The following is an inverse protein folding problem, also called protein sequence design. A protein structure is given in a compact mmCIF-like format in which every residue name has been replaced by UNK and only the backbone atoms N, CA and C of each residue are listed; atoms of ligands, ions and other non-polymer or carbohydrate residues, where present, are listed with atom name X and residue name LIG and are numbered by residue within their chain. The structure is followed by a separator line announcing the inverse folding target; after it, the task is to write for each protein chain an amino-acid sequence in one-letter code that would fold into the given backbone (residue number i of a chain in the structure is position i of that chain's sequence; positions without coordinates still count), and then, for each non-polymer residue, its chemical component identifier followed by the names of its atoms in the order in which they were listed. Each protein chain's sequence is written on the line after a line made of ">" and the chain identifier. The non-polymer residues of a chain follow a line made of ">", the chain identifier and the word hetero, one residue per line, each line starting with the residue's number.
data_IF_506525514532
#
_entry.id   IF_506525514532
#
_cell.length_a   1.000
_cell.length_b   1.000
_cell.length_c   1.000
_cell.angle_alpha   90.00
_cell.angle_beta   90.00
_cell.angle_gamma   90.00
#
_symmetry.space_group_name_H-M   'P 1'
#
loop_
_entity.id
_entity.type
_entity.pdbx_description
1 polymer ?
#
# COMPACT_ATOMS: atom_id res chain seq x y z
N UNK A 1 -36.17 34.39 35.46
CA UNK A 1 -35.05 33.81 35.29
C UNK A 1 -34.91 32.63 34.43
N UNK A 2 -33.99 33.44 33.19
CA UNK A 2 -33.67 32.42 32.07
C UNK A 2 -32.60 31.44 31.89
N UNK A 3 -32.80 30.04 32.45
CA UNK A 3 -31.39 28.85 32.64
C UNK A 3 -30.89 28.85 31.15
N UNK A 4 -29.45 29.49 31.49
CA UNK A 4 -28.42 29.28 30.67
C UNK A 4 -28.14 28.23 30.25
N UNK A 5 -28.35 27.29 29.02
CA UNK A 5 -28.12 25.99 28.86
C UNK A 5 -26.91 25.83 27.63
N UNK A 6 -25.88 25.29 28.36
CA UNK A 6 -24.50 25.42 27.85
C UNK A 6 -25.07 24.17 26.87
N UNK A 7 -24.90 24.35 25.76
CA UNK A 7 -24.66 23.31 24.63
C UNK A 7 -23.31 22.90 24.67
N UNK A 8 -22.79 21.71 24.75
CA UNK A 8 -21.65 20.85 24.69
C UNK A 8 -21.19 20.60 23.19
N UNK A 9 -20.89 21.39 22.57
CA UNK A 9 -20.53 20.65 21.05
C UNK A 9 -19.67 19.59 21.22
N UNK A 10 -20.04 18.33 21.68
CA UNK A 10 -18.93 17.25 21.24
C UNK A 10 -18.34 17.12 19.52
N UNK A 11 -16.60 17.68 19.88
CA UNK A 11 -15.96 17.48 18.87
C UNK A 11 -15.79 15.99 18.64
N UNK A 12 -16.94 15.65 17.63
CA UNK A 12 -16.08 14.34 17.30
C UNK A 12 -14.70 14.46 16.33
N UNK A 13 -13.59 13.87 17.00
CA UNK A 13 -12.53 13.66 16.95
C UNK A 13 -12.42 12.85 15.68
N UNK A 14 -11.93 13.12 14.22
CA UNK A 14 -11.89 12.44 12.99
C UNK A 14 -10.88 11.47 13.78
N UNK A 15 -11.18 10.44 14.00
CA UNK A 15 -10.75 8.67 14.01
C UNK A 15 -10.24 8.56 12.74
N UNK A 16 -9.01 8.63 12.14
CA UNK A 16 -8.62 7.77 11.10
C UNK A 16 -9.12 6.54 10.85
N UNK A 17 -9.64 6.52 10.11
CA UNK A 17 -10.28 5.37 9.24
C UNK A 17 -9.61 5.30 8.59
N UNK A 18 -8.63 4.43 8.92
CA UNK A 18 -7.40 3.74 8.34
C UNK A 18 -7.97 3.17 6.99
N UNK A 19 -8.53 3.28 5.93
CA UNK A 19 -9.62 2.48 5.10
C UNK A 19 -8.17 2.07 4.32
N UNK A 20 -8.71 0.84 4.20
CA UNK A 20 -7.90 -0.38 3.80
C UNK A 20 -6.73 0.35 2.81
N UNK A 21 -5.63 0.45 3.33
CA UNK A 21 -4.28 1.44 2.47
C UNK A 21 -3.32 0.32 2.37
N UNK A 22 -2.80 -0.37 1.16
CA UNK A 22 -2.39 -0.85 0.35
C UNK A 22 -1.23 0.10 0.03
N UNK A 23 -1.08 1.07 0.32
CA UNK A 23 0.04 2.32 0.60
C UNK A 23 1.25 1.63 1.40
N UNK A 24 2.63 1.81 1.54
CA UNK A 24 3.61 1.85 2.51
C UNK A 24 4.47 0.73 1.99
N UNK A 25 5.15 0.41 2.48
CA UNK A 25 6.62 -0.38 2.55
C UNK A 25 6.03 -2.26 2.08
N UNK A 26 6.22 -2.64 1.25
CA UNK A 26 5.97 -4.01 0.85
C UNK A 26 7.49 -4.97 0.86
N UNK A 27 7.89 -6.43 1.25
CA UNK A 27 8.33 -7.11 1.45
C UNK A 27 8.83 -8.22 1.31
N UNK A 28 9.57 -8.99 -0.20
CA UNK A 28 9.32 -10.24 -0.63
C UNK A 28 9.78 -11.56 0.77
N UNK A 29 9.64 -12.48 0.22
CA UNK A 29 10.55 -13.57 1.05
C UNK A 29 12.12 -13.37 0.56
N UNK A 30 12.11 -13.35 -0.78
CA UNK A 30 13.65 -13.27 -1.43
C UNK A 30 14.29 -11.72 -0.97
N UNK A 31 13.75 -11.19 -0.15
CA UNK A 31 14.62 -9.58 0.25
C UNK A 31 14.06 -8.52 -0.93
N UNK A 32 13.38 -8.53 -2.32
CA UNK A 32 12.88 -7.51 -2.65
C UNK A 32 11.76 -6.65 -1.65
N UNK A 33 11.72 -5.07 -2.33
CA UNK A 33 11.17 -4.46 -1.93
C UNK A 33 10.38 -3.61 -2.88
N UNK A 34 8.95 -2.94 -2.23
CA UNK A 34 8.40 -1.78 -3.10
C UNK A 34 7.73 -0.78 -2.08
N UNK A 35 7.45 0.21 -2.13
CA UNK A 35 6.80 1.32 -1.55
C UNK A 35 5.47 2.34 -2.37
N UNK A 36 4.86 1.81 -2.40
CA UNK A 36 3.47 2.44 -2.86
C UNK A 36 3.02 3.77 -1.87
N UNK A 37 2.66 4.67 -2.74
CA UNK A 37 2.49 6.08 -1.84
C UNK A 37 1.41 6.78 -3.01
N UNK A 38 -0.14 6.21 -2.28
CA UNK A 38 -0.88 6.68 -3.51
C UNK A 38 -0.77 5.82 -4.69
N UNK A 39 -1.04 6.60 -6.10
CA UNK A 39 -1.17 6.65 -7.49
C UNK A 39 0.61 6.09 -7.75
N UNK A 40 1.37 6.63 -7.12
CA UNK A 40 2.74 6.21 -7.19
C UNK A 40 3.19 5.25 -6.71
N UNK A 41 4.54 3.92 -7.00
CA UNK A 41 5.27 3.49 -6.75
C UNK A 41 6.68 3.37 -6.95
N UNK A 42 7.38 3.02 -6.00
CA UNK A 42 8.83 2.97 -6.22
C UNK A 42 8.87 0.99 -6.30
N UNK A 43 9.08 0.71 -7.80
CA UNK A 43 9.17 -0.43 -7.76
C UNK A 43 10.63 -1.36 -7.27
N UNK A 44 10.83 -2.79 -7.24
CA UNK A 44 11.81 -3.24 -7.29
C UNK A 44 13.14 -3.23 -7.76
N UNK A 45 13.31 -2.34 -8.96
CA UNK A 45 13.77 -1.84 -9.62
C UNK A 45 14.71 -0.31 -8.96
N UNK A 46 13.66 0.16 -8.33
CA UNK A 46 14.29 1.64 -7.29
C UNK A 46 13.55 2.51 -8.17
N UNK A 47 12.94 2.19 -9.49
CA UNK A 47 12.62 3.30 -10.65
C UNK A 47 11.16 3.64 -9.82
N UNK A 48 10.56 4.66 -9.76
CA UNK A 48 9.36 5.42 -9.52
C UNK A 48 8.68 5.17 -11.04
N UNK A 49 7.28 4.80 -10.47
CA UNK A 49 6.69 4.84 -11.46
C UNK A 49 4.76 4.84 -11.57
N UNK A 50 4.05 4.73 -11.85
CA UNK A 50 2.48 5.10 -11.76
C UNK A 50 1.74 3.63 -11.81
N UNK A 51 0.76 3.89 -10.79
CA UNK A 51 -0.11 2.31 -10.71
C UNK A 51 -1.36 3.68 -10.24
N UNK A 52 -2.00 1.74 -10.35
CA UNK A 52 -3.65 2.26 -10.08
C UNK A 52 -4.30 1.24 -9.20
N UNK A 53 -4.93 1.82 -8.27
CA UNK A 53 -6.26 1.48 -6.94
C UNK A 53 -7.06 1.11 -7.29
N UNK A 54 -7.66 -0.02 -7.02
CA UNK A 54 -9.00 -0.64 -6.90
C UNK A 54 -8.82 -1.28 -5.12
N UNK A 55 -10.12 -1.76 -5.14
CA UNK A 55 -10.62 -2.26 -3.45
C UNK A 55 -9.85 -3.22 -3.26
N UNK A 56 -8.54 -3.47 -2.69
CA UNK A 56 -7.85 -4.59 -2.29
C UNK A 56 -6.69 -4.88 -3.06
N UNK A 57 -6.90 -3.91 -4.16
CA UNK A 57 -5.84 -3.98 -5.54
C UNK A 57 -4.78 -3.09 -5.99
N UNK A 58 -3.55 -3.12 -6.00
CA UNK A 58 -2.86 -2.14 -6.62
C UNK A 58 -2.38 -3.02 -8.27
N UNK A 59 -2.12 -2.39 -8.89
CA UNK A 59 -1.35 -2.97 -10.15
C UNK A 59 -0.71 -2.06 -10.57
N UNK A 60 0.45 -1.77 -11.14
CA UNK A 60 1.19 -1.13 -12.19
C UNK A 60 2.03 -2.19 -13.40
N UNK A 61 2.97 -1.38 -14.49
CA UNK A 61 3.85 -2.24 -14.98
C UNK A 61 5.77 -1.88 -14.69
N UNK A 62 6.40 -2.59 -14.78
CA UNK A 62 7.84 -2.53 -14.66
C UNK A 62 8.11 -1.14 -15.10
N UNK A 63 9.17 0.10 -14.88
CA UNK A 63 9.12 0.82 -15.51
C UNK A 63 10.43 0.23 -16.42
N UNK A 64 11.15 0.73 -17.39
CA UNK A 64 11.93 0.66 -18.38
C UNK A 64 12.80 0.73 -17.34
N UNK A 65 14.31 0.33 -17.73
CA UNK A 65 15.69 0.40 -17.45
C UNK A 65 15.92 -0.34 -15.91
N UNK A 66 15.19 -1.37 -15.69
CA UNK A 66 15.45 -2.24 -14.84
C UNK A 66 15.30 -4.08 -15.36
N UNK A 67 15.90 -5.21 -15.23
CA UNK A 67 15.46 -6.27 -15.42
C UNK A 67 14.10 -6.11 -15.90
N UNK A 68 13.40 -6.18 -14.99
CA UNK A 68 12.11 -6.58 -15.20
C UNK A 68 10.77 -5.46 -16.17
N UNK A 69 11.69 -4.88 -16.95
CA UNK A 69 11.16 -3.65 -17.33
C UNK A 69 9.39 -4.32 -18.35
N UNK A 70 8.67 -3.79 -18.38
CA UNK A 70 7.47 -4.19 -19.29
C UNK A 70 6.60 -4.91 -18.18
N UNK A 71 7.11 -5.70 -17.20
CA UNK A 71 6.45 -6.89 -16.80
C UNK A 71 4.92 -5.98 -16.00
N UNK A 72 3.84 -6.82 -15.72
CA UNK A 72 2.60 -6.08 -15.19
C UNK A 72 3.10 -7.15 -13.46
N UNK A 73 2.90 -5.86 -12.72
CA UNK A 73 3.01 -6.87 -11.18
C UNK A 73 1.44 -6.24 -10.35
N UNK A 74 1.10 -7.31 -9.98
CA UNK A 74 -0.71 -6.98 -9.12
C UNK A 74 -0.54 -7.37 -8.06
N UNK A 75 -1.10 -6.90 -7.25
CA UNK A 75 -0.27 -6.41 -5.38
C UNK A 75 -2.30 -6.92 -5.40
N UNK A 76 -2.43 -7.81 -4.77
CA UNK A 76 -3.92 -8.06 -3.76
C UNK A 76 -3.72 -7.88 -2.18
N UNK A 77 -4.41 -7.31 -2.01
CA UNK A 77 -3.85 -7.26 -0.19
C UNK A 77 -5.01 -8.17 0.49
N UNK A 78 -4.34 -8.68 1.18
CA UNK A 78 -4.80 -9.87 2.45
C UNK A 78 -4.97 -9.31 3.81
N UNK A 79 -4.46 -8.77 4.11
CA UNK A 79 -4.86 -8.00 5.73
C UNK A 79 -3.79 -6.75 5.62
N UNK A 80 -3.95 -6.07 6.75
CA UNK A 80 -2.88 -5.03 6.51
C UNK A 80 -1.57 -5.06 6.69
N UNK A 81 -1.21 -6.51 7.10
CA UNK A 81 0.08 -6.47 6.97
C UNK A 81 0.28 -7.61 5.77
N UNK A 82 -0.40 -8.09 5.33
CA UNK A 82 0.05 -9.85 4.38
C UNK A 82 -0.66 -8.79 2.84
N UNK A 83 0.02 -9.20 1.37
CA UNK A 83 -0.39 -9.50 -0.14
C UNK A 83 -0.06 -10.58 -0.84
N UNK A 84 -0.79 -10.76 -1.37
CA UNK A 84 -0.29 -11.64 -2.49
C UNK A 84 0.24 -10.72 -3.53
N UNK A 85 1.30 -10.83 -4.72
CA UNK A 85 1.63 -10.41 -5.58
C UNK A 85 2.51 -11.35 -6.72
N UNK A 86 2.19 -10.92 -7.71
CA UNK A 86 2.03 -11.76 -8.83
C UNK A 86 2.64 -10.77 -9.92
N UNK A 87 3.56 -11.30 -10.64
CA UNK A 87 4.41 -10.81 -12.09
C UNK A 87 3.80 -11.77 -13.30
N UNK A 88 3.23 -10.75 -14.04
CA UNK A 88 2.37 -11.77 -14.96
C UNK A 88 1.47 -12.40 -14.76
N UNK A 89 1.46 -13.71 -15.56
CA UNK A 89 0.96 -14.53 -14.99
C UNK A 89 1.75 -15.39 -14.19
N UNK A 90 2.43 -15.06 -13.59
CA UNK A 90 3.27 -15.20 -12.44
C UNK A 90 2.37 -16.40 -11.31
N UNK A 91 2.97 -17.33 -10.55
CA UNK A 91 2.35 -17.86 -9.62
C UNK A 91 2.43 -16.43 -8.08
N UNK A 92 0.93 -16.34 -7.59
CA UNK A 92 1.60 -15.25 -6.43
C UNK A 92 2.14 -15.81 -5.00
N UNK A 93 2.73 -15.10 -4.67
CA UNK A 93 3.48 -14.81 -3.55
C UNK A 93 3.44 -14.01 -2.72
N UNK A 94 3.67 -14.63 -0.98
CA UNK A 94 3.01 -13.83 -0.40
C UNK A 94 4.03 -12.74 -0.25
N UNK A 95 3.74 -11.42 0.12
CA UNK A 95 4.34 -10.49 1.00
C UNK A 95 3.74 -10.03 1.86
N UNK A 96 4.83 -9.58 2.87
CA UNK A 96 4.31 -8.60 4.20
C UNK A 96 4.95 -7.33 4.51
N UNK A 97 4.42 -6.46 5.01
CA UNK A 97 4.86 -5.31 5.37
C UNK A 97 5.99 -5.15 5.73
N UNK A 98 7.39 -4.30 5.43
CA UNK A 98 8.22 -4.37 5.60
C UNK A 98 8.48 -4.06 7.78
N UNK A 99 9.47 -5.03 7.75
CA UNK A 99 9.67 -4.91 9.37
C UNK A 99 10.71 -3.32 9.39
N UNK A 100 10.93 -2.77 9.94
CA UNK A 100 11.82 -2.25 10.97
C UNK A 100 12.94 -3.25 11.76
N UNK A 101 14.17 -3.16 11.21
CA UNK A 101 15.24 -4.03 12.17
C UNK A 101 15.24 -3.23 13.42
N UNK A 102 14.66 -3.25 14.47
CA UNK A 102 15.04 -2.53 15.25
C UNK A 102 16.22 -2.99 15.98
N UNK A 103 17.70 -2.63 15.77
CA UNK A 103 18.59 -2.88 16.88
C UNK A 103 18.93 -2.73 18.04
#
# INVERSE_FOLDING_TARGET
>A
MLKRSLMVCALLAPGTLAADEISGDWCAPDGQMLTIKGSRVVAPSGIETDGQYSRHRYQFVMPEGGHDAGVTVVIRQLSEEEALVSFDEGAPVSWTRCRDVTS
#
